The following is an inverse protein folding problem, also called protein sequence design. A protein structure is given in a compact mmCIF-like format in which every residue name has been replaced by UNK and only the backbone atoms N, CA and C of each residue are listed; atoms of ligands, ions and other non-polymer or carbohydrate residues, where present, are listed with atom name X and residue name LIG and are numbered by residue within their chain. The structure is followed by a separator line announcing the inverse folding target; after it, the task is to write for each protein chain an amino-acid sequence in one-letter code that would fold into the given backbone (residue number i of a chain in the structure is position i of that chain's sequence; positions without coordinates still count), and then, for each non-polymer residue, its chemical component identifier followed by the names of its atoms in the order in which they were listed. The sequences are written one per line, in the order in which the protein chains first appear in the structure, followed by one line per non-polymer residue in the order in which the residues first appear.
data_IF_175767421282
#
_entry.id   IF_175767421282
#
_cell.length_a   1.000
_cell.length_b   1.000
_cell.length_c   1.000
_cell.angle_alpha   90.00
_cell.angle_beta   90.00
_cell.angle_gamma   90.00
#
_symmetry.space_group_name_H-M   'P 1'
#
loop_
_entity.id
_entity.type
_entity.pdbx_description
1 polymer ?
#
# COMPACT_ATOMS: atom_id res chain seq x y z
N UNK A 1 1.83 3.25 1.57
CA UNK A 1 1.26 2.25 0.83
C UNK A 1 2.08 1.02 1.87
N UNK A 2 1.69 -0.36 2.41
CA UNK A 2 2.00 -1.08 3.06
C UNK A 2 1.91 -2.30 2.42
N UNK A 3 3.22 -3.30 1.71
CA UNK A 3 2.35 -4.38 0.78
C UNK A 3 3.65 -5.52 1.47
N UNK A 4 2.93 -6.84 1.26
CA UNK A 4 3.91 -8.06 1.43
C UNK A 4 4.42 -7.94 0.38
N UNK A 5 5.93 -8.87 1.32
CA UNK A 5 7.18 -9.15 0.50
C UNK A 5 7.58 -10.22 0.23
N UNK A 6 8.45 -10.58 -0.64
CA UNK A 6 9.25 -11.66 -0.19
C UNK A 6 10.68 -11.63 0.80
N UNK A 7 11.20 -12.43 1.96
CA UNK A 7 12.32 -12.42 2.20
C UNK A 7 13.10 -11.59 2.30
N UNK A 8 13.61 -11.88 0.88
CA UNK A 8 15.01 -11.46 0.38
C UNK A 8 14.61 -9.75 -0.55
N UNK A 9 13.34 -10.02 -0.58
CA UNK A 9 13.32 -8.12 -1.23
C UNK A 9 13.73 -7.14 -0.05
N UNK A 10 14.97 -6.44 -0.16
CA UNK A 10 15.25 -5.10 -0.14
C UNK A 10 14.32 -3.81 0.06
N UNK A 11 14.06 -2.83 1.03
CA UNK A 11 12.89 -1.81 1.38
C UNK A 11 13.29 -0.72 0.49
N UNK A 12 14.55 -0.50 0.31
CA UNK A 12 14.78 0.35 -0.63
C UNK A 12 14.70 -0.57 -2.16
N UNK A 13 14.57 -1.25 -2.44
CA UNK A 13 14.25 -1.59 -4.00
C UNK A 13 12.41 -1.31 -3.59
N UNK A 14 11.83 -2.11 -2.89
CA UNK A 14 10.07 -2.00 -2.66
C UNK A 14 9.83 -0.92 -2.50
N UNK A 15 10.65 0.19 -2.24
CA UNK A 15 9.97 1.43 -2.04
C UNK A 15 10.27 2.52 -3.17
N UNK A 16 11.51 1.88 -4.02
CA UNK A 16 11.58 2.24 -5.73
C UNK A 16 10.42 1.90 -6.62
N UNK A 17 10.36 0.44 -6.72
CA UNK A 17 9.46 -0.29 -7.55
C UNK A 17 7.70 0.15 -7.01
N UNK A 18 7.62 0.73 -6.10
CA UNK A 18 6.20 1.25 -5.42
C UNK A 18 6.05 2.81 -5.82
N UNK A 19 7.08 3.52 -5.47
CA UNK A 19 6.63 4.73 -5.87
C UNK A 19 6.76 4.92 -7.39
N UNK A 20 6.79 4.53 -8.35
CA UNK A 20 7.02 3.90 -9.62
C UNK A 20 5.52 3.38 -10.09
N UNK A 21 5.10 2.83 -9.26
CA UNK A 21 3.74 2.03 -9.29
C UNK A 21 2.74 3.58 -9.32
N UNK A 22 3.22 3.89 -7.84
CA UNK A 22 2.03 4.52 -7.70
C UNK A 22 1.72 5.38 -8.51
N UNK A 23 2.82 6.61 -9.34
CA UNK A 23 3.08 7.51 -10.20
C UNK A 23 2.42 7.28 -11.84
N UNK A 24 1.94 5.69 -11.85
CA UNK A 24 1.42 5.53 -12.66
C UNK A 24 0.15 6.22 -12.98
N UNK A 25 -0.97 5.44 -11.80
CA UNK A 25 -2.17 5.35 -11.62
C UNK A 25 -2.43 6.94 -11.28
N UNK A 26 -1.64 7.98 -10.63
CA UNK A 26 -2.01 9.21 -10.11
C UNK A 26 -1.54 10.12 -10.97
N UNK A 27 -2.95 11.09 -11.73
CA UNK A 27 -2.56 11.90 -12.35
C UNK A 27 -1.41 13.03 -11.88
N UNK A 28 -0.41 13.12 -12.79
CA UNK A 28 0.86 13.84 -12.80
C UNK A 28 0.64 15.54 -12.27
N UNK A 29 -0.49 15.70 -12.40
CA UNK A 29 -1.10 17.03 -12.01
C UNK A 29 -1.37 17.37 -10.55
N UNK A 30 -1.92 16.23 -9.82
CA UNK A 30 -2.20 15.70 -8.51
C UNK A 30 -0.71 15.49 -7.31
N UNK A 31 0.35 15.07 -8.15
CA UNK A 31 1.67 15.25 -7.50
C UNK A 31 2.41 16.27 -7.74
N UNK A 32 2.73 16.84 -6.45
CA UNK A 32 3.96 17.79 -5.75
C UNK A 32 4.74 17.54 -5.25
N UNK A 33 5.96 18.42 -5.41
CA UNK A 33 6.86 18.15 -4.53
C UNK A 33 6.73 18.14 -2.96
N UNK A 34 6.00 17.99 -2.54
CA UNK A 34 6.01 18.15 -1.14
C UNK A 34 4.43 17.04 -0.46
N UNK A 35 4.47 16.08 -1.83
CA UNK A 35 3.80 15.30 -1.64
C UNK A 35 4.44 13.79 -0.85
N UNK A 36 4.13 13.59 0.01
CA UNK A 36 5.20 12.67 0.85
C UNK A 36 4.35 10.99 0.57
N UNK A 37 5.95 10.09 0.47
CA UNK A 37 4.98 8.92 -0.20
C UNK A 37 5.73 7.78 1.39
N UNK A 38 4.92 7.54 1.79
CA UNK A 38 4.79 6.27 3.14
C UNK A 38 4.89 5.14 2.35
N UNK A 39 5.57 4.48 2.26
CA UNK A 39 5.86 2.94 1.85
C UNK A 39 6.73 2.12 2.65
N UNK A 40 5.78 0.89 3.09
CA UNK A 40 6.08 0.04 4.18
C UNK A 40 6.35 0.73 5.48
N UNK A 41 5.56 1.95 5.99
CA UNK A 41 6.65 2.82 7.41
C UNK A 41 7.00 1.93 8.08
N UNK A 42 6.39 0.37 8.59
CA UNK A 42 6.74 -0.30 9.93
C UNK A 42 8.23 -1.88 9.44
N UNK A 43 8.55 -1.23 8.18
CA UNK A 43 9.80 -1.78 7.90
C UNK A 43 9.22 -3.17 7.42
N UNK A 44 9.48 -4.32 8.04
CA UNK A 44 9.82 -5.73 7.11
C UNK A 44 7.75 -6.03 7.31
N UNK A 45 7.54 -6.79 5.99
CA UNK A 45 5.90 -7.02 5.96
C UNK A 45 5.74 -8.57 5.17
N UNK A 46 6.84 -9.52 5.52
CA UNK A 46 7.01 -10.90 4.83
C UNK A 46 5.62 -12.03 5.30
N UNK A 47 5.11 -11.56 6.38
CA UNK A 47 4.42 -12.61 7.19
C UNK A 47 2.94 -12.20 6.71
N UNK A 48 1.60 -12.57 6.22
CA UNK A 48 0.58 -11.55 5.68
C UNK A 48 -0.62 -12.73 5.61
N UNK A 49 -1.72 -12.18 4.80
CA UNK A 49 -2.81 -12.98 4.66
C UNK A 49 -3.50 -13.75 5.94
N UNK A 50 -4.33 -14.74 5.52
CA UNK A 50 -4.90 -15.23 6.73
C UNK A 50 -4.02 -15.50 7.51
N UNK A 51 -3.13 -15.85 7.81
CA UNK A 51 -1.78 -16.45 8.78
C UNK A 51 -1.23 -15.39 9.53
N UNK A 52 -1.28 -13.59 8.98
CA UNK A 52 -0.93 -12.61 9.80
C UNK A 52 -2.41 -12.00 10.45
N UNK A 53 -3.39 -12.01 9.25
CA UNK A 53 -5.06 -11.31 9.84
C UNK A 53 -5.88 -12.23 9.85
N UNK A 54 -6.83 -12.28 10.90
CA UNK A 54 -8.34 -13.35 10.39
C UNK A 54 -9.34 -12.26 9.54
N UNK A 55 -9.48 -13.26 8.47
CA UNK A 55 -10.43 -12.29 7.75
C UNK A 55 -11.87 -12.73 8.07
N UNK A 56 -13.01 -11.55 8.02
CA UNK A 56 -14.37 -12.45 7.96
C UNK A 56 -15.37 -11.53 7.10
N UNK A 57 -16.54 -12.10 6.42
CA UNK A 57 -17.13 -11.74 5.18
C UNK A 57 -17.94 -10.30 5.54
N UNK A 58 -17.83 -9.13 4.88
CA UNK A 58 -18.21 -7.95 5.22
C UNK A 58 -17.47 -6.98 5.96
N UNK A 59 -16.40 -7.12 6.06
CA UNK A 59 -15.30 -6.27 6.72
C UNK A 59 -14.78 -5.50 6.50
N UNK A 60 -15.43 -4.85 5.02
CA UNK A 60 -14.12 -3.74 3.91
C UNK A 60 -15.57 -3.13 3.14
N UNK A 61 -16.55 -2.87 3.70
CA UNK A 61 -17.82 -2.56 3.26
C UNK A 61 -17.84 -0.97 2.48
N UNK A 62 -17.26 -0.45 3.65
CA UNK A 62 -16.29 1.41 2.90
C UNK A 62 -15.48 1.41 1.87
N UNK A 63 -14.62 0.46 1.60
CA UNK A 63 -13.72 0.28 0.34
C UNK A 63 -14.64 -0.08 -0.17
N UNK A 64 -15.65 -1.03 -0.26
CA UNK A 64 -16.61 -1.74 -1.22
C UNK A 64 -17.33 -0.26 -1.94
N UNK A 65 -17.44 0.36 -0.95
CA UNK A 65 -18.39 1.66 -1.65
C UNK A 65 -18.01 2.82 -1.91
N UNK A 66 -18.08 4.02 -1.06
CA UNK A 66 -17.39 5.29 -1.72
C UNK A 66 -16.76 5.34 -0.69
N UNK A 67 -15.57 4.89 -0.20
CA UNK A 67 -14.61 5.43 0.95
C UNK A 67 -14.61 6.74 1.78
N UNK A 68 -16.15 6.29 2.13
CA UNK A 68 -16.64 7.43 3.22
C UNK A 68 -17.04 8.87 2.78
N UNK A 69 -17.18 8.98 1.51
CA UNK A 69 -17.51 10.36 0.52
C UNK A 69 -19.08 10.30 1.20
N UNK A 70 -19.99 9.72 1.61
CA UNK A 70 -20.93 9.54 1.92
C UNK A 70 -21.53 8.89 3.29
#
# INVERSE_FOLDING_TARGET
VSTQHDPDASHARIERDMIAEVKKVIPKKLLTKETEYHINPTGRFVVGGPHGDCGLTGRKIIVDTYGGYC
#
